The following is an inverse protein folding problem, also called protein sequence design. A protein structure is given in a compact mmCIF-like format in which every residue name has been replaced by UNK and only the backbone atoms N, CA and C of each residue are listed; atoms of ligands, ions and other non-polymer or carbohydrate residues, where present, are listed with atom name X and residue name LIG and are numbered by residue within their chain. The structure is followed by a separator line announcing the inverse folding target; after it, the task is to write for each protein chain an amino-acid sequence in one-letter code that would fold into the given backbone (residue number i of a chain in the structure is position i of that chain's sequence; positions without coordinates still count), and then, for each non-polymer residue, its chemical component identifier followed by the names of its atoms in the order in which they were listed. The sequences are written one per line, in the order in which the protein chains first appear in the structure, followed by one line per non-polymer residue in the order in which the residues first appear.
data_IF_373064116539
#
_entry.id   IF_373064116539
#
_cell.length_a   1.000
_cell.length_b   1.000
_cell.length_c   1.000
_cell.angle_alpha   90.00
_cell.angle_beta   90.00
_cell.angle_gamma   90.00
#
_symmetry.space_group_name_H-M   'P 1'
#
loop_
_entity.id
_entity.type
_entity.pdbx_description
1 polymer ?
#
# COMPACT_ATOMS: atom_id res chain seq x y z
N UNK A 1 -3.27 -37.53 -1.59
CA UNK A 1 -2.55 -36.33 -2.51
C UNK A 1 -2.48 -35.08 -2.22
N UNK A 2 -1.50 -34.32 -1.77
CA UNK A 2 -1.97 -33.16 -1.59
C UNK A 2 -2.39 -32.40 -2.53
N UNK A 3 -3.28 -31.06 -1.64
CA UNK A 3 -3.64 -30.07 -2.61
C UNK A 3 -3.64 -29.11 -3.09
N UNK A 4 -3.62 -29.03 -4.82
CA UNK A 4 -2.81 -28.18 -5.17
C UNK A 4 -3.70 -26.88 -5.21
N UNK A 5 -3.23 -26.09 -5.38
CA UNK A 5 -3.75 -24.33 -4.84
C UNK A 5 -3.34 -23.19 -6.73
N UNK A 6 -4.70 -23.20 -7.01
CA UNK A 6 -4.89 -22.69 -8.49
C UNK A 6 -5.36 -21.40 -8.52
N UNK A 7 -5.17 -20.47 -7.29
CA UNK A 7 -6.26 -19.46 -7.03
C UNK A 7 -5.36 -18.04 -6.65
N UNK A 8 -4.36 -18.16 -7.37
CA UNK A 8 -2.95 -16.86 -6.67
C UNK A 8 -3.83 -15.19 -7.08
N UNK A 9 -4.92 -15.66 -8.06
CA UNK A 9 -5.45 -13.98 -8.53
C UNK A 9 -6.32 -13.73 -7.28
N UNK A 10 -6.84 -14.22 -6.62
CA UNK A 10 -7.30 -14.27 -5.13
C UNK A 10 -6.46 -13.60 -4.11
N UNK A 11 -5.37 -14.29 -4.05
CA UNK A 11 -4.51 -14.22 -3.09
C UNK A 11 -3.33 -15.29 -3.34
N UNK A 12 -2.55 -14.65 -3.24
CA UNK A 12 -1.03 -15.68 -3.18
C UNK A 12 -0.58 -15.86 -1.75
N UNK A 13 -0.18 -17.09 -1.29
CA UNK A 13 0.41 -17.16 -0.30
C UNK A 13 1.96 -16.40 0.12
N UNK A 14 1.61 -16.21 1.58
CA UNK A 14 2.46 -14.81 1.94
C UNK A 14 4.11 -16.09 1.71
N UNK A 15 4.45 -14.89 0.98
CA UNK A 15 6.41 -15.18 0.91
C UNK A 15 7.22 -15.11 2.30
N UNK A 16 8.06 -16.46 2.62
CA UNK A 16 8.73 -16.42 4.11
C UNK A 16 9.10 -15.16 4.55
N UNK A 17 10.05 -14.55 3.90
CA UNK A 17 10.69 -13.74 4.21
C UNK A 17 10.06 -11.93 4.27
N UNK A 18 9.18 -11.99 3.62
CA UNK A 18 7.85 -10.78 4.01
C UNK A 18 7.21 -11.50 5.26
N UNK A 19 7.19 -12.61 5.87
CA UNK A 19 6.53 -13.27 7.50
C UNK A 19 7.30 -12.68 8.08
N UNK A 20 8.41 -13.15 8.25
CA UNK A 20 9.57 -12.64 8.73
C UNK A 20 10.04 -11.26 9.02
N UNK A 21 9.96 -10.46 7.71
CA UNK A 21 10.01 -9.17 8.09
C UNK A 21 8.87 -7.97 8.60
N UNK A 22 7.51 -9.19 8.54
CA UNK A 22 6.35 -8.23 9.04
C UNK A 22 6.56 -8.52 10.68
N UNK A 23 7.35 -9.69 11.10
CA UNK A 23 6.86 -10.23 12.70
C UNK A 23 8.30 -9.04 13.11
N UNK A 24 9.01 -9.23 12.88
CA UNK A 24 10.45 -8.20 13.15
C UNK A 24 9.66 -6.70 13.54
N UNK A 25 8.62 -6.37 12.70
CA UNK A 25 8.38 -5.01 12.33
C UNK A 25 7.23 -4.66 13.60
N UNK A 26 6.71 -6.04 14.14
CA UNK A 26 5.50 -5.78 15.08
C UNK A 26 6.19 -5.46 16.37
N UNK A 27 7.33 -5.69 17.16
CA UNK A 27 7.89 -5.10 17.91
C UNK A 27 8.64 -3.72 18.30
N UNK A 28 7.79 -3.29 17.10
CA UNK A 28 8.69 -1.73 17.04
C UNK A 28 7.59 -0.59 17.50
N UNK A 29 8.54 0.62 17.63
CA UNK A 29 7.09 1.42 18.65
C UNK A 29 6.57 2.11 17.70
N UNK A 30 6.37 3.33 18.32
CA UNK A 30 5.94 4.28 17.65
C UNK A 30 5.98 5.29 16.54
N UNK A 31 6.35 5.35 14.97
CA UNK A 31 6.98 6.28 14.18
C UNK A 31 6.88 7.96 14.22
N UNK A 32 5.61 8.60 14.52
CA UNK A 32 5.22 9.55 15.27
C UNK A 32 6.18 10.23 16.08
N UNK A 33 6.58 9.15 17.37
CA UNK A 33 7.56 9.54 18.76
C UNK A 33 8.63 9.87 18.06
N UNK A 34 9.12 11.37 18.65
CA UNK A 34 10.51 11.78 19.08
C UNK A 34 11.46 11.11 19.42
N UNK A 35 11.37 10.13 20.82
CA UNK A 35 12.32 8.92 21.16
C UNK A 35 12.92 8.27 20.50
N UNK A 36 13.82 7.41 21.14
CA UNK A 36 14.77 6.48 20.35
C UNK A 36 14.43 5.60 19.80
N UNK A 37 13.44 4.84 19.92
CA UNK A 37 12.39 3.49 19.94
C UNK A 37 11.02 4.36 18.32
N UNK A 38 10.57 5.51 18.66
CA UNK A 38 10.02 6.31 17.53
C UNK A 38 10.91 6.84 16.23
N UNK A 39 11.98 7.11 16.62
CA UNK A 39 13.02 7.30 15.21
C UNK A 39 13.57 6.07 14.68
N UNK A 40 13.60 4.96 15.23
CA UNK A 40 13.83 3.38 14.43
C UNK A 40 12.80 3.28 13.54
N UNK A 41 11.03 3.24 14.73
CA UNK A 41 10.18 2.98 13.87
C UNK A 41 10.26 3.60 12.99
N UNK A 42 10.24 5.08 12.77
CA UNK A 42 10.11 5.98 11.13
C UNK A 42 11.11 5.51 10.30
N UNK A 43 12.47 4.85 10.74
CA UNK A 43 13.43 4.86 9.92
C UNK A 43 12.76 3.53 9.02
N UNK A 44 12.49 2.42 10.00
CA UNK A 44 12.28 1.60 8.98
C UNK A 44 10.87 1.77 8.21
N UNK A 45 10.17 2.89 8.72
CA UNK A 45 8.60 2.99 7.56
C UNK A 45 9.51 3.59 5.80
N UNK A 46 10.84 4.42 6.31
CA UNK A 46 11.02 5.48 5.30
C UNK A 46 11.91 4.26 3.99
N UNK A 47 12.54 3.66 4.94
CA UNK A 47 13.15 2.20 4.27
C UNK A 47 12.47 1.36 3.23
N UNK A 48 11.25 0.63 4.12
CA UNK A 48 10.06 0.20 3.57
C UNK A 48 9.64 0.87 2.66
N UNK A 49 9.25 2.21 2.31
CA UNK A 49 9.09 3.56 1.55
C UNK A 49 9.85 3.82 -0.16
N UNK A 50 11.20 3.56 0.61
CA UNK A 50 12.09 3.67 -0.61
C UNK A 50 12.14 2.30 -1.42
N UNK A 51 12.02 1.31 -0.44
CA UNK A 51 12.15 -0.03 -1.41
C UNK A 51 11.14 0.01 -2.26
N UNK A 52 10.02 0.28 -1.94
CA UNK A 52 8.64 0.24 -2.84
C UNK A 52 8.08 1.47 -3.84
N UNK A 53 9.04 2.52 -3.63
CA UNK A 53 9.13 3.38 -5.08
C UNK A 53 9.84 2.84 -5.48
N UNK A 54 11.15 2.30 -5.22
CA UNK A 54 12.33 1.29 -6.37
C UNK A 54 11.99 0.47 -7.31
N UNK A 55 10.33 -0.53 -6.65
CA UNK A 55 9.45 -1.53 -7.46
C UNK A 55 9.07 -0.72 -8.53
N UNK A 56 8.75 0.58 -8.49
CA UNK A 56 7.73 1.40 -9.09
C UNK A 56 8.74 2.32 -10.10
N UNK A 57 9.61 2.72 -10.32
CA UNK A 57 10.55 4.17 -10.50
C UNK A 57 9.83 5.40 -10.28
N UNK A 58 9.21 5.47 -9.04
CA UNK A 58 8.97 6.58 -8.76
C UNK A 58 9.97 7.36 -7.17
N UNK A 59 9.72 8.74 -6.98
CA UNK A 59 10.23 9.59 -6.10
C UNK A 59 9.46 8.68 -4.71
N UNK A 60 10.04 8.47 -3.80
CA UNK A 60 10.41 8.09 -2.80
C UNK A 60 8.97 8.90 -1.54
N UNK A 61 8.78 9.98 -1.87
CA UNK A 61 7.77 11.09 -1.13
C UNK A 61 6.59 10.93 -1.97
N UNK A 62 6.27 10.20 -2.93
CA UNK A 62 5.55 9.86 -3.33
C UNK A 62 4.32 9.04 -3.43
N UNK A 63 4.95 8.03 -2.85
CA UNK A 63 4.55 6.76 -1.78
C UNK A 63 3.63 7.16 -0.40
N UNK A 64 2.26 6.50 -0.93
CA UNK A 64 1.18 6.82 0.35
C UNK A 64 1.10 5.06 0.42
N UNK A 65 1.06 4.74 2.12
CA UNK A 65 0.77 3.48 2.09
C UNK A 65 -0.54 3.54 2.31
N UNK A 66 -1.57 2.47 2.30
CA UNK A 66 -2.88 2.33 2.60
C UNK A 66 -2.71 0.88 3.08
N UNK A 67 -4.05 0.67 3.54
CA UNK A 67 -4.49 -0.92 4.59
C UNK A 67 -4.71 -1.92 2.97
N UNK A 68 -4.79 -1.42 1.30
CA UNK A 68 -4.86 -2.13 0.56
C UNK A 68 -5.06 -1.30 -0.94
N UNK A 69 -5.04 -2.42 -1.90
CA UNK A 69 -5.41 -2.36 -3.12
C UNK A 69 -7.10 -1.27 -2.61
N UNK A 70 -7.91 -1.68 -2.51
CA UNK A 70 -9.09 -0.69 -2.15
C UNK A 70 -9.14 0.47 -2.25
N UNK A 71 -8.61 0.52 -0.74
CA UNK A 71 -8.57 2.16 -0.01
C UNK A 71 -7.39 2.64 -1.15
N UNK A 72 -6.74 2.53 -1.49
CA UNK A 72 -5.60 3.32 -2.54
C UNK A 72 -6.29 3.20 -4.12
N UNK A 73 -7.47 3.04 -4.51
CA UNK A 73 -8.04 3.24 -5.55
C UNK A 73 -9.19 4.23 -5.12
N UNK A 74 -10.04 3.76 -3.95
CA UNK A 74 -10.16 5.26 -3.38
C UNK A 74 -9.88 6.29 -2.79
N UNK A 75 -8.61 6.51 -2.53
CA UNK A 75 -7.66 7.13 -2.06
C UNK A 75 -7.57 8.16 -3.48
N UNK A 76 -6.95 7.50 -4.50
CA UNK A 76 -7.03 8.29 -5.88
C UNK A 76 -7.56 8.61 -6.85
N UNK A 77 -8.81 8.15 -6.45
CA UNK A 77 -10.37 8.66 -7.06
C UNK A 77 -11.58 9.54 -6.11
N UNK A 78 -11.03 9.30 -4.84
CA UNK A 78 -11.82 10.32 -3.58
C UNK A 78 -11.05 12.11 -3.77
N UNK A 79 -10.67 12.40 -4.96
CA UNK A 79 -10.14 13.81 -5.52
C UNK A 79 -11.56 14.13 -6.15
N UNK A 80 -12.71 13.37 -6.43
CA UNK A 80 -14.10 14.06 -6.46
C UNK A 80 -14.04 15.38 -5.69
N UNK A 81 -13.90 15.93 -4.88
CA UNK A 81 -13.22 17.63 -4.93
C UNK A 81 -11.76 17.92 -4.87
N UNK A 82 -11.16 18.10 -6.24
CA UNK A 82 -10.25 18.25 -6.53
C UNK A 82 -9.94 19.59 -5.79
N UNK A 83 -8.75 20.17 -5.38
CA UNK A 83 -8.30 21.14 -5.42
C UNK A 83 -8.67 22.49 -6.17
N UNK A 84 -8.71 21.84 -7.53
CA UNK A 84 -8.64 22.64 -8.94
C UNK A 84 -10.14 22.57 -9.47
N UNK A 85 -11.16 22.17 -8.85
CA UNK A 85 -12.78 22.05 -8.69
C UNK A 85 -13.13 20.72 -8.84
N UNK A 86 -14.63 21.32 -8.80
CA UNK A 86 -15.76 19.61 -8.75
C UNK A 86 -14.92 18.69 -10.09
N UNK A 87 -14.79 17.47 -9.90
CA UNK A 87 -14.48 16.29 -11.28
C UNK A 87 -16.09 16.47 -11.57
N UNK A 88 -16.18 16.87 -12.49
CA UNK A 88 -17.79 16.60 -13.36
C UNK A 88 -17.88 15.51 -14.16
N UNK A 89 -17.04 14.27 -14.54
CA UNK A 89 -16.88 13.26 -15.40
C UNK A 89 -15.59 12.36 -15.16
N UNK A 90 -15.55 11.14 -14.84
CA UNK A 90 -14.80 10.29 -14.64
C UNK A 90 -14.58 9.21 -15.91
N UNK A 91 -13.72 9.11 -16.51
CA UNK A 91 -13.38 7.93 -17.54
C UNK A 91 -12.86 6.94 -17.60
N UNK A 92 -13.97 5.29 -16.95
CA UNK A 92 -12.93 4.13 -16.84
C UNK A 92 -13.21 3.20 -17.56
N UNK A 93 -12.76 2.34 -17.69
CA UNK A 93 -12.40 1.24 -18.35
C UNK A 93 -13.78 0.24 -18.48
N UNK A 94 -14.40 -0.73 -19.23
CA UNK A 94 -15.29 -1.43 -18.65
C UNK A 94 -14.81 -2.82 -17.89
N UNK A 95 -13.46 -3.08 -17.51
CA UNK A 95 -13.00 -4.16 -17.43
C UNK A 95 -12.12 -3.83 -16.05
N UNK A 96 -12.54 -2.31 -15.16
CA UNK A 96 -12.14 -2.00 -14.10
C UNK A 96 -12.57 -3.18 -13.08
N UNK A 97 -11.22 -3.33 -11.81
CA UNK A 97 -11.82 -3.54 -10.46
C UNK A 97 -13.07 -2.96 -9.64
N UNK A 98 -14.04 -3.36 -9.26
CA UNK A 98 -14.86 -2.94 -8.56
C UNK A 98 -14.18 -1.96 -7.88
N UNK A 99 -13.37 -2.17 -7.16
CA UNK A 99 -12.25 -1.00 -5.92
C UNK A 99 -12.68 0.06 -7.02
N UNK A 100 -12.68 0.53 -8.57
CA UNK A 100 -12.70 1.78 -8.82
C UNK A 100 -14.10 2.53 -9.13
N UNK A 101 -15.03 1.45 -9.19
CA UNK A 101 -16.17 1.66 -9.18
C UNK A 101 -17.04 1.97 -8.24
N UNK A 102 -16.72 1.87 -6.77
CA UNK A 102 -17.25 1.91 -5.59
C UNK A 102 -17.23 3.01 -4.84
#
# INVERSE_FOLDING_TARGET
MSRIYLDYNATAPLRPEARDALLAALDIGNPSSVHEEGRKARALVEAARADVASLVGAPAETVIFTSGGTEACNLALGLRQAPAGEIKRLLVSAIEHSAVLA
#
